data_IF_110884631315
#
_entry.id   IF_110884631315
#
_cell.length_a   1.000
_cell.length_b   1.000
_cell.length_c   1.000
_cell.angle_alpha   90.00
_cell.angle_beta   90.00
_cell.angle_gamma   90.00
#
_symmetry.space_group_name_H-M   'P 1'
#
loop_
_entity.id
_entity.type
_entity.pdbx_description
1 polymer ?
#
# COMPACT_ATOMS: atom_id res chain seq x y z
N UNK A 1 7.61 4.18 -5.09
CA UNK A 1 7.62 4.13 -3.43
C UNK A 1 6.31 3.92 -2.97
N UNK A 2 6.16 3.18 -1.68
CA UNK A 2 4.67 3.25 -1.10
C UNK A 2 5.07 3.68 -0.09
N UNK A 3 4.12 4.96 0.35
CA UNK A 3 3.82 5.47 1.61
C UNK A 3 2.87 5.13 2.69
N UNK A 4 2.82 4.69 4.08
CA UNK A 4 1.71 5.22 4.59
C UNK A 4 0.71 6.01 5.68
N UNK A 5 1.43 7.21 5.01
CA UNK A 5 0.57 8.44 5.20
C UNK A 5 -0.81 8.28 5.46
N UNK A 6 -1.78 7.59 4.56
CA UNK A 6 -3.20 7.55 4.71
C UNK A 6 -3.59 6.70 6.06
N UNK A 7 -2.69 5.96 6.55
CA UNK A 7 -2.98 5.08 7.87
C UNK A 7 -2.86 5.58 8.59
N UNK A 8 -1.73 7.07 9.30
CA UNK A 8 -2.06 7.82 10.44
C UNK A 8 -3.24 8.67 9.81
N UNK A 9 -3.63 9.22 9.11
CA UNK A 9 -4.78 9.98 8.87
C UNK A 9 -6.11 9.41 9.50
N UNK A 10 -6.29 8.08 8.76
CA UNK A 10 -7.30 6.90 8.94
C UNK A 10 -7.23 6.62 10.85
N UNK A 11 -6.28 6.02 11.48
CA UNK A 11 -6.20 6.17 12.84
C UNK A 11 -6.72 7.28 13.20
N UNK A 12 -6.35 8.70 12.97
CA UNK A 12 -7.26 9.59 13.82
C UNK A 12 -8.05 9.99 13.37
N UNK A 13 -8.63 9.69 12.16
CA UNK A 13 -10.43 9.43 12.02
C UNK A 13 -11.27 8.45 12.75
N UNK A 14 -10.83 7.54 12.53
CA UNK A 14 -10.90 6.34 13.30
C UNK A 14 -11.05 6.59 15.03
N UNK A 15 -10.51 7.09 15.44
CA UNK A 15 -9.99 7.58 17.11
C UNK A 15 -9.28 6.37 17.52
N UNK A 16 -7.79 5.88 16.77
CA UNK A 16 -7.13 4.35 16.98
C UNK A 16 -5.86 5.02 17.30
N UNK A 17 -5.15 4.81 18.30
CA UNK A 17 -4.09 5.11 18.81
C UNK A 17 -2.97 3.83 18.60
N UNK A 18 -1.99 3.88 18.65
CA UNK A 18 -0.76 3.38 18.21
C UNK A 18 -0.46 1.72 19.63
N UNK A 19 -1.16 2.50 20.89
CA UNK A 19 -0.85 1.78 22.07
C UNK A 19 -1.82 0.86 21.87
N UNK A 20 -3.35 1.04 21.52
CA UNK A 20 -4.73 0.42 20.99
C UNK A 20 -3.79 -0.68 20.03
N UNK A 21 -3.52 -0.82 18.84
CA UNK A 21 -2.97 -1.41 18.23
C UNK A 21 -1.91 -2.56 19.11
N UNK A 22 -1.45 -1.98 19.89
CA UNK A 22 -0.31 -3.09 20.08
C UNK A 22 -0.90 -4.13 21.42
N UNK A 23 -1.94 -3.45 22.10
CA UNK A 23 -1.92 -3.90 23.54
C UNK A 23 -3.48 -4.31 23.49
N UNK A 24 -4.18 -4.02 22.55
CA UNK A 24 -5.67 -4.51 22.31
C UNK A 24 -5.88 -5.29 21.39
N UNK A 25 -5.12 -5.30 20.13
CA UNK A 25 -5.61 -5.87 18.66
C UNK A 25 -4.23 -6.62 18.56
N UNK A 26 -3.15 -6.73 19.52
CA UNK A 26 -1.96 -7.50 18.92
C UNK A 26 -0.91 -7.08 18.18
N UNK A 27 -1.15 -5.90 17.09
CA UNK A 27 0.04 -5.50 16.23
C UNK A 27 1.19 -5.38 17.28
N UNK A 28 2.30 -6.43 16.37
CA UNK A 28 3.33 -6.39 17.17
C UNK A 28 4.34 -4.98 17.09
N UNK A 29 5.09 -4.19 17.94
CA UNK A 29 6.04 -3.16 17.96
C UNK A 29 6.62 -2.70 16.73
N UNK A 30 7.17 -3.74 16.18
CA UNK A 30 8.21 -4.18 15.40
C UNK A 30 7.35 -3.69 14.05
N UNK A 31 5.89 -4.39 13.63
CA UNK A 31 5.42 -3.98 12.55
C UNK A 31 5.21 -2.12 12.72
N UNK A 32 4.57 -1.75 13.74
CA UNK A 32 4.34 -0.08 14.13
C UNK A 32 5.91 0.41 13.44
N UNK A 33 7.05 -0.10 14.05
CA UNK A 33 7.99 0.39 13.86
C UNK A 33 8.39 0.41 12.32
N UNK A 34 8.53 -0.26 11.66
CA UNK A 34 8.53 -1.18 9.73
C UNK A 34 7.26 -0.07 9.24
N UNK A 35 6.25 0.46 9.74
CA UNK A 35 5.82 0.86 8.75
C UNK A 35 5.98 2.63 9.04
N UNK A 36 6.18 2.85 10.22
CA UNK A 36 7.05 4.55 10.82
C UNK A 36 8.07 4.40 9.63
N UNK A 37 8.99 3.69 9.51
CA UNK A 37 9.64 3.91 8.53
C UNK A 37 9.80 3.44 7.01
N UNK A 38 8.85 3.30 6.77
CA UNK A 38 8.17 3.17 5.25
C UNK A 38 8.67 1.85 4.94
N UNK A 39 9.00 0.64 5.44
CA UNK A 39 9.38 -0.68 5.28
C UNK A 39 7.97 -1.26 4.71
N UNK A 40 8.22 -2.26 3.96
CA UNK A 40 7.11 -3.10 3.75
C UNK A 40 6.48 -4.00 4.62
N UNK A 41 5.38 -4.32 5.06
CA UNK A 41 4.67 -5.31 5.87
C UNK A 41 3.55 -6.67 4.62
N UNK A 42 3.36 -7.25 5.36
CA UNK A 42 2.76 -8.63 4.73
C UNK A 42 1.38 -8.19 4.77
N UNK A 43 0.86 -9.13 3.71
CA UNK A 43 -0.48 -8.97 3.31
C UNK A 43 -1.82 -9.29 4.48
N UNK A 44 -1.04 -9.60 5.48
CA UNK A 44 -2.07 -10.54 6.55
C UNK A 44 -1.88 -8.94 7.63
N UNK A 45 -0.61 -8.69 7.99
CA UNK A 45 -0.95 -7.03 8.81
C UNK A 45 -1.51 -6.04 8.10
N UNK A 46 -1.46 -6.30 6.56
CA UNK A 46 -2.38 -5.18 5.67
C UNK A 46 -4.19 -5.51 6.22
N UNK A 47 -4.13 -6.66 6.40
CA UNK A 47 -5.92 -6.96 6.34
C UNK A 47 -6.42 -6.90 7.51
N UNK A 48 -5.23 -7.29 8.82
CA UNK A 48 -5.87 -7.04 10.14
C UNK A 48 -5.94 -4.95 10.25
N UNK A 49 -5.13 -4.54 9.86
CA UNK A 49 -4.93 -3.25 9.93
C UNK A 49 -6.61 -2.87 9.32
N UNK A 50 -6.91 -3.10 7.97
CA UNK A 50 -7.90 -2.87 7.21
C UNK A 50 -9.62 -3.64 7.99
N UNK A 51 -9.56 -4.46 8.82
CA UNK A 51 -10.42 -5.45 9.95
C UNK A 51 -10.69 -4.32 10.86
N UNK A 52 -9.82 -3.87 11.79
CA UNK A 52 -9.28 -2.87 13.00
C UNK A 52 -10.04 -1.62 12.46
N UNK A 53 -9.74 -1.04 11.46
CA UNK A 53 -10.10 0.45 11.21
C UNK A 53 -10.97 0.65 10.31
N UNK A 54 -11.44 -0.62 9.96
CA UNK A 54 -13.02 -0.76 9.10
C UNK A 54 -12.95 0.43 7.64
N UNK A 55 -12.02 0.18 6.87
CA UNK A 55 -11.38 0.76 6.16
C UNK A 55 -10.81 -0.31 4.93
N UNK A 56 -10.27 0.60 3.38
CA UNK A 56 -10.07 -0.28 2.67
C UNK A 56 -8.54 -0.19 2.72
N UNK A 57 -7.68 -0.67 1.77
CA UNK A 57 -6.30 -0.46 1.93
C UNK A 57 -5.76 0.71 1.01
N UNK A 58 -6.43 1.26 0.47
CA UNK A 58 -5.81 2.83 0.26
C UNK A 58 -5.90 3.59 1.50
N UNK A 59 -6.89 2.95 2.49
CA UNK A 59 -7.03 4.02 3.52
C UNK A 59 -5.64 3.61 4.28
N UNK A 60 -4.50 2.95 4.07
CA UNK A 60 -3.27 2.42 5.13
C UNK A 60 -2.34 2.79 3.94
N UNK A 61 -2.32 2.57 2.34
CA UNK A 61 -1.24 2.61 1.63
C UNK A 61 -1.53 3.11 0.62
N UNK A 62 -0.61 4.33 0.31
CA UNK A 62 -0.59 4.76 -1.03
C UNK A 62 0.96 4.37 -2.27
N UNK A 63 0.41 3.94 -3.57
CA UNK A 63 1.50 4.38 -4.24
C UNK A 63 1.96 5.44 -4.50
N UNK A 64 3.31 6.27 -4.80
CA UNK A 64 3.74 7.49 -5.61
C UNK A 64 4.95 7.07 -6.29
N UNK A 65 4.94 6.83 -7.99
CA UNK A 65 5.76 6.14 -8.30
C UNK A 65 6.58 7.87 -9.02
N UNK A 66 8.18 7.18 -9.32
CA UNK A 66 8.61 8.55 -9.88
C UNK A 66 8.57 8.85 -11.20
N UNK A 67 8.72 9.87 -11.20
CA UNK A 67 8.62 10.16 -13.43
C UNK A 67 9.36 8.71 -14.20
N UNK A 68 10.85 8.72 -13.81
CA UNK A 68 11.21 7.48 -14.09
C UNK A 68 10.80 6.12 -14.14
N UNK A 69 10.47 5.59 -12.98
CA UNK A 69 9.17 4.52 -12.88
C UNK A 69 8.26 4.79 -13.73
N UNK A 70 7.51 5.37 -13.97
CA UNK A 70 6.25 5.94 -14.49
C UNK A 70 6.99 5.59 -16.61
N UNK A 71 7.96 6.08 -16.60
CA UNK A 71 8.49 6.18 -18.13
C UNK A 71 8.85 4.98 -18.52
N UNK A 72 9.70 3.84 -17.84
CA UNK A 72 9.83 2.67 -17.82
C UNK A 72 8.76 2.04 -18.15
N UNK A 73 7.50 2.41 -17.46
CA UNK A 73 6.02 1.57 -17.34
C UNK A 73 5.54 1.84 -18.80
N UNK A 74 5.39 2.99 -19.41
CA UNK A 74 5.04 3.48 -20.08
C UNK A 74 5.61 2.51 -21.36
N UNK A 75 6.90 2.55 -21.77
CA UNK A 75 7.80 2.15 -22.61
C UNK A 75 7.34 0.53 -22.86
N UNK A 76 6.82 0.00 -21.53
CA UNK A 76 6.30 -1.87 -21.69
C UNK A 76 5.08 -1.92 -22.23
N UNK A 77 4.59 -0.69 -21.70
CA UNK A 77 2.34 -0.97 -22.26
C UNK A 77 2.92 -0.81 -23.83
N UNK A 78 3.71 0.38 -24.31
CA UNK A 78 3.49 0.64 -25.61
C UNK A 78 4.04 -0.60 -26.19
N UNK A 79 5.18 -1.93 -26.06
CA UNK A 79 5.68 -3.06 -26.32
C UNK A 79 4.58 -3.80 -26.49
N UNK A 80 3.49 -4.08 -25.06
CA UNK A 80 2.36 -5.09 -24.96
C UNK A 80 1.55 -4.84 -26.06
N UNK A 81 0.83 -3.24 -25.93
CA UNK A 81 0.22 -2.97 -26.94
C UNK A 81 0.26 -3.38 -28.32
N UNK A 82 1.80 -2.98 -29.04
CA UNK A 82 2.29 -3.39 -30.10
C UNK A 82 2.21 -4.78 -30.70
N UNK A 83 2.24 -6.07 -29.59
CA UNK A 83 2.38 -7.35 -29.53
C UNK A 83 0.54 -7.87 -29.75
N UNK A 84 -0.01 -6.84 -28.87
CA UNK A 84 -1.44 -7.43 -29.04
C UNK A 84 -2.19 -7.22 -30.50
N UNK A 85 -1.85 -5.92 -31.03
CA UNK A 85 -1.71 -5.76 -32.13
C UNK A 85 -1.80 -6.58 -33.80
N UNK A 86 -0.68 -7.23 -33.85
CA UNK A 86 0.45 -8.14 -34.57
C UNK A 86 -0.42 -9.37 -34.49
N UNK A 87 -0.97 -9.68 -33.32
CA UNK A 87 -1.76 -11.17 -32.79
C UNK A 87 -3.13 -11.15 -33.30
N UNK A 88 -3.94 -9.71 -33.36
CA UNK A 88 -5.37 -8.91 -33.88
C UNK A 88 -5.13 -9.40 -35.36
N UNK A 89 -3.95 -9.22 -35.98
CA UNK A 89 -3.87 -9.52 -37.73
C UNK A 89 -3.52 -10.55 -38.43
N UNK A 90 -3.54 -11.69 -37.32
CA UNK A 90 -3.04 -13.07 -37.96
C UNK A 90 -4.14 -14.37 -37.43
#
# INVERSE_FOLDING_TARGET
>A
MISYDPLWTTMEKRGVTKYQLIYHWGISSNTLRRIGHGEAISSHTLNELCLILDCSVQDILQFNASEEELASISRRKEEIEHFRSRKRKK
#
